data_IF_140697009798
#
_entry.id   IF_140697009798
#
_cell.length_a   1.000
_cell.length_b   1.000
_cell.length_c   1.000
_cell.angle_alpha   90.00
_cell.angle_beta   90.00
_cell.angle_gamma   90.00
#
_symmetry.space_group_name_H-M   'P 1'
#
loop_
_entity.id
_entity.type
_entity.pdbx_description
1 polymer ?
#
# COMPACT_ATOMS: atom_id res chain seq x y z
N UNK A 1 -4.33 -48.73 -33.09
CA UNK A 1 -3.58 -48.37 -31.74
C UNK A 1 -3.94 -46.85 -31.20
N UNK A 2 -4.99 -46.16 -31.37
CA UNK A 2 -4.60 -44.45 -31.33
C UNK A 2 -5.15 -44.33 -29.86
N UNK A 3 -5.60 -44.77 -28.79
CA UNK A 3 -6.28 -44.41 -27.58
C UNK A 3 -5.50 -44.05 -26.32
N UNK A 4 -3.95 -44.37 -26.11
CA UNK A 4 -2.88 -44.13 -25.60
C UNK A 4 -2.68 -42.73 -25.24
N UNK A 5 -2.51 -42.31 -26.48
CA UNK A 5 -2.15 -40.54 -27.19
C UNK A 5 -3.34 -39.59 -26.54
N UNK A 6 -4.45 -40.11 -26.78
CA UNK A 6 -5.42 -38.93 -26.41
C UNK A 6 -5.77 -38.46 -25.17
N UNK A 7 -5.60 -40.14 -24.71
CA UNK A 7 -5.92 -40.17 -23.04
C UNK A 7 -4.60 -39.51 -22.09
N UNK A 8 -3.07 -39.57 -22.98
CA UNK A 8 -1.80 -38.73 -22.22
C UNK A 8 -2.18 -37.23 -22.52
N UNK A 9 -2.81 -36.86 -23.74
CA UNK A 9 -3.05 -35.12 -23.91
C UNK A 9 -4.18 -34.89 -23.14
N UNK A 10 -5.51 -35.35 -22.93
CA UNK A 10 -6.40 -34.90 -22.05
C UNK A 10 -5.75 -34.99 -20.37
N UNK A 11 -5.18 -35.93 -19.75
CA UNK A 11 -4.70 -35.80 -18.83
C UNK A 11 -3.61 -34.57 -18.58
N UNK A 12 -2.49 -34.22 -19.57
CA UNK A 12 -1.60 -33.17 -19.42
C UNK A 12 -2.79 -31.85 -19.26
N UNK A 13 -3.73 -31.55 -20.23
CA UNK A 13 -4.66 -30.63 -20.73
C UNK A 13 -5.84 -30.16 -19.39
N UNK A 14 -5.99 -31.50 -18.56
CA UNK A 14 -6.26 -31.37 -17.22
C UNK A 14 -5.35 -30.91 -16.05
N UNK A 15 -4.51 -31.47 -16.25
CA UNK A 15 -3.09 -31.05 -14.94
C UNK A 15 -3.09 -29.32 -15.26
N UNK A 16 -2.86 -29.00 -16.50
CA UNK A 16 -2.48 -27.82 -16.78
C UNK A 16 -3.82 -26.60 -16.32
N UNK A 17 -4.59 -26.88 -16.79
CA UNK A 17 -6.06 -26.61 -16.48
C UNK A 17 -5.84 -26.26 -14.82
N UNK A 18 -5.81 -27.54 -14.41
CA UNK A 18 -5.99 -27.51 -12.55
C UNK A 18 -4.87 -26.43 -12.15
N UNK A 19 -3.69 -26.46 -12.44
CA UNK A 19 -2.51 -25.44 -12.20
C UNK A 19 -2.89 -24.12 -12.38
N UNK A 20 -3.41 -23.55 -13.52
CA UNK A 20 -4.09 -22.44 -13.79
C UNK A 20 -5.16 -22.15 -12.93
N UNK A 21 -5.93 -23.05 -12.73
CA UNK A 21 -6.83 -22.35 -11.58
C UNK A 21 -6.50 -22.28 -10.56
N UNK A 22 -5.98 -22.98 -9.81
CA UNK A 22 -5.12 -22.71 -8.42
C UNK A 22 -4.51 -21.39 -8.21
N UNK A 23 -3.43 -21.06 -9.35
CA UNK A 23 -2.35 -20.09 -9.42
C UNK A 23 -3.58 -18.58 -10.07
N UNK A 24 -4.93 -18.20 -10.68
CA UNK A 24 -5.61 -17.59 -10.73
C UNK A 24 -6.23 -17.04 -9.92
N UNK A 25 -6.80 -18.15 -8.84
CA UNK A 25 -7.23 -18.19 -7.25
C UNK A 25 -6.32 -17.64 -6.18
N UNK A 26 -5.60 -17.94 -6.33
CA UNK A 26 -3.90 -17.30 -5.24
C UNK A 26 -4.12 -15.97 -5.90
N UNK A 27 -4.01 -15.77 -7.05
CA UNK A 27 -3.65 -13.88 -6.79
C UNK A 27 -5.04 -13.13 -6.87
N UNK A 28 -6.30 -13.79 -7.12
CA UNK A 28 -6.78 -12.83 -6.89
C UNK A 28 -7.12 -12.44 -5.14
N UNK A 29 -7.13 -14.09 -4.52
CA UNK A 29 -6.88 -13.59 -3.19
C UNK A 29 -5.69 -12.86 -2.96
N UNK A 30 -4.26 -12.81 -3.00
CA UNK A 30 -3.74 -12.04 -3.13
C UNK A 30 -3.72 -10.45 -3.31
N UNK A 31 -4.11 -10.28 -4.20
CA UNK A 31 -4.60 -8.66 -4.62
C UNK A 31 -5.81 -8.55 -3.63
N UNK A 32 -6.57 -9.12 -3.42
CA UNK A 32 -7.83 -8.31 -2.18
C UNK A 32 -6.90 -8.70 -0.85
N UNK A 33 -6.05 -9.12 0.02
CA UNK A 33 -5.25 -9.25 0.86
C UNK A 33 -4.35 -7.80 0.95
N UNK A 34 -3.95 -7.29 -0.55
CA UNK A 34 -3.16 -6.17 -0.71
C UNK A 34 -4.01 -5.22 -0.77
N UNK A 35 -5.38 -5.05 -1.41
CA UNK A 35 -5.88 -4.06 -1.40
C UNK A 35 -6.69 -4.02 0.27
N UNK A 36 -6.97 -5.12 1.13
CA UNK A 36 -7.31 -4.62 2.39
C UNK A 36 -6.08 -4.21 3.39
N UNK A 37 -4.97 -4.91 3.12
CA UNK A 37 -3.70 -4.22 3.54
C UNK A 37 -3.51 -2.74 3.89
N UNK A 38 -3.39 -2.44 2.26
CA UNK A 38 -3.10 -1.09 1.87
C UNK A 38 -4.66 -0.35 2.00
N UNK A 39 -5.35 -0.59 2.27
CA UNK A 39 -6.93 0.19 2.81
C UNK A 39 -6.89 0.43 4.13
N UNK A 40 -6.05 -0.77 5.12
CA UNK A 40 -6.73 -0.54 6.08
C UNK A 40 -5.17 0.65 6.78
N UNK A 41 -4.47 0.57 5.93
CA UNK A 41 -2.97 1.49 6.44
C UNK A 41 -3.61 3.30 5.97
N UNK A 42 -3.98 3.04 4.98
CA UNK A 42 -4.52 4.03 4.41
C UNK A 42 -5.84 5.10 5.11
N UNK A 43 -6.33 4.13 5.97
CA UNK A 43 -7.19 4.54 7.09
C UNK A 43 -6.30 5.47 8.38
N UNK A 44 -5.44 4.55 8.60
CA UNK A 44 -4.15 5.63 9.74
C UNK A 44 -3.96 6.74 9.10
N UNK A 45 -3.22 6.47 7.85
CA UNK A 45 -2.72 7.58 7.34
C UNK A 45 -3.44 8.67 6.81
N UNK A 46 -4.90 8.39 6.73
CA UNK A 46 -6.10 9.57 6.92
C UNK A 46 -6.05 10.21 8.20
N UNK A 47 -6.00 9.32 9.35
CA UNK A 47 -6.57 10.14 10.50
C UNK A 47 -5.45 11.08 11.03
N UNK A 48 -4.49 10.53 10.61
CA UNK A 48 -3.02 11.21 11.14
C UNK A 48 -2.97 12.61 10.12
N UNK A 49 -3.38 12.82 8.81
CA UNK A 49 -3.16 13.87 8.19
C UNK A 49 -5.03 14.48 8.83
N UNK A 50 -5.94 14.16 9.11
CA UNK A 50 -6.52 14.89 10.17
C UNK A 50 -6.14 15.58 10.67
N UNK A 51 -5.48 14.55 12.01
CA UNK A 51 -4.78 15.31 13.00
C UNK A 51 -4.05 16.42 12.76
N UNK A 52 -3.06 16.34 11.86
CA UNK A 52 -2.22 17.62 11.41
C UNK A 52 -2.93 18.81 11.16
N UNK A 53 -4.24 18.47 10.24
CA UNK A 53 -4.80 19.25 9.62
C UNK A 53 -5.56 20.48 11.10
N UNK A 54 -6.39 19.14 11.82
CA UNK A 54 -6.86 19.99 13.12
C UNK A 54 -5.77 20.46 13.83
N UNK A 55 -4.46 20.22 13.92
CA UNK A 55 -3.76 21.52 14.66
C UNK A 55 -3.42 22.37 14.06
N UNK A 56 -3.07 22.26 13.03
CA UNK A 56 -2.51 23.19 11.79
C UNK A 56 -3.37 24.61 11.26
N UNK A 57 -5.02 24.00 11.06
CA UNK A 57 -6.27 24.52 10.93
C UNK A 57 -7.29 24.94 11.44
N UNK A 58 -7.28 24.35 12.41
CA UNK A 58 -8.74 23.81 13.16
C UNK A 58 -8.13 24.04 15.12
N UNK A 59 -8.80 23.14 15.58
CA UNK A 59 -9.05 23.01 17.23
C UNK A 59 -8.79 21.94 17.51
N UNK A 60 -7.32 21.86 17.65
CA UNK A 60 -6.94 20.03 18.19
C UNK A 60 -7.50 20.40 19.91
N UNK A 61 -7.45 20.99 20.51
CA UNK A 61 -7.64 20.58 22.10
C UNK A 61 -9.40 20.31 22.21
N UNK A 62 -9.90 21.05 21.12
CA UNK A 62 -11.76 20.35 21.06
C UNK A 62 -11.29 18.82 20.66
N UNK A 63 -10.77 19.02 19.50
CA UNK A 63 -10.60 17.50 19.07
C UNK A 63 -10.28 16.20 20.09
N UNK A 64 -9.64 16.65 21.39
CA UNK A 64 -8.78 15.79 22.07
C UNK A 64 -7.71 14.64 21.42
N UNK A 65 -6.91 16.13 21.09
CA UNK A 65 -5.46 15.27 20.42
C UNK A 65 -4.69 15.33 21.34
N UNK A 66 -3.71 14.76 21.55
CA UNK A 66 -2.14 13.99 22.24
C UNK A 66 -1.81 15.59 22.20
N UNK A 67 -1.12 16.40 23.65
CA UNK A 67 -0.32 17.23 23.63
C UNK A 67 0.65 16.99 22.76
N UNK A 68 1.65 16.24 22.82
CA UNK A 68 2.90 15.86 22.59
C UNK A 68 3.26 16.33 20.95
N UNK A 69 1.90 15.65 20.53
CA UNK A 69 1.41 15.77 18.62
C UNK A 69 1.44 16.77 18.18
N UNK A 70 0.23 17.55 19.44
CA UNK A 70 0.32 18.98 19.17
C UNK A 70 1.42 19.71 18.95
N UNK A 71 2.55 19.58 19.95
CA UNK A 71 3.73 20.24 19.83
C UNK A 71 4.77 19.86 18.79
N UNK A 72 4.94 18.38 18.59
CA UNK A 72 5.93 18.02 17.14
C UNK A 72 4.91 18.50 15.95
N UNK A 73 3.88 18.48 15.55
CA UNK A 73 2.95 19.38 14.03
C UNK A 73 3.04 20.98 14.68
N UNK A 74 2.85 21.32 15.74
CA UNK A 74 2.82 23.01 15.33
C UNK A 74 4.56 23.18 14.82
N UNK A 75 5.77 22.47 15.18
CA UNK A 75 7.31 22.18 15.42
C UNK A 75 7.43 21.83 13.34
N UNK A 76 6.03 21.62 12.61
CA UNK A 76 6.26 21.05 11.41
C UNK A 76 6.04 22.39 10.27
N UNK A 77 7.08 22.53 9.48
CA UNK A 77 6.50 23.92 8.63
C UNK A 77 6.00 23.11 7.03
N UNK A 78 5.16 23.98 6.59
CA UNK A 78 4.20 23.77 5.78
C UNK A 78 4.16 22.96 4.84
N UNK A 79 5.88 22.80 4.76
CA UNK A 79 6.36 21.72 3.16
C UNK A 79 5.70 20.18 4.06
N UNK A 80 6.45 20.05 5.32
CA UNK A 80 5.62 18.65 5.68
C UNK A 80 4.21 18.14 6.25
N UNK A 81 3.92 19.57 6.45
CA UNK A 81 2.34 19.44 6.77
C UNK A 81 1.41 18.82 5.20
N UNK A 82 1.87 19.56 4.28
CA UNK A 82 1.62 19.44 2.50
C UNK A 82 2.09 17.80 2.12
N UNK A 83 3.09 17.24 2.87
CA UNK A 83 3.57 15.92 2.33
C UNK A 83 2.95 15.03 3.09
N UNK A 84 1.87 15.13 4.52
CA UNK A 84 1.17 14.02 5.55
C UNK A 84 -0.37 14.36 4.79
N UNK A 85 -0.08 15.01 4.08
CA UNK A 85 -1.50 15.02 3.58
C UNK A 85 -1.66 14.41 2.13
N UNK A 86 -0.72 14.95 1.28
CA UNK A 86 -0.19 14.03 -0.12
C UNK A 86 0.12 12.30 0.27
N UNK A 87 0.69 12.63 0.99
CA UNK A 87 0.91 10.76 1.64
C UNK A 87 -0.19 10.17 1.52
N UNK A 88 -1.51 10.48 2.71
CA UNK A 88 -2.49 9.93 2.98
C UNK A 88 -3.67 9.69 1.61
N UNK A 89 -3.22 10.96 1.12
CA UNK A 89 -4.24 10.85 -0.32
C UNK A 89 -3.65 10.09 -1.29
N UNK A 90 -2.34 9.55 -1.87
CA UNK A 90 -2.14 8.81 -2.70
C UNK A 90 -2.23 7.30 -1.75
N UNK A 91 -2.69 6.95 -0.52
CA UNK A 91 -2.21 5.43 -0.44
C UNK A 91 -3.86 5.18 0.19
N UNK A 92 -4.79 5.98 -0.04
CA UNK A 92 -6.52 6.02 0.16
C UNK A 92 -6.66 5.75 -1.74
N UNK A 93 -5.79 6.58 -2.92
CA UNK A 93 -6.05 6.51 -3.98
C UNK A 93 -5.84 5.15 -4.75
N UNK A 94 -4.43 4.94 -4.31
CA UNK A 94 -4.08 3.60 -4.47
C UNK A 94 -4.88 2.37 -3.90
N UNK A 95 -5.40 2.30 -3.14
CA UNK A 95 -6.67 1.26 -2.68
C UNK A 95 -7.50 1.32 -3.60
N UNK A 96 -8.23 2.47 -3.80
CA UNK A 96 -8.92 2.69 -4.72
C UNK A 96 -8.86 2.28 -6.30
N UNK A 97 -7.53 2.39 -7.14
CA UNK A 97 -7.22 1.73 -8.46
C UNK A 97 -7.19 0.49 -8.11
N UNK A 98 -6.14 -0.06 -7.16
CA UNK A 98 -6.17 -1.33 -6.95
C UNK A 98 -7.75 -2.38 -7.00
N UNK A 99 -9.07 -1.79 -5.89
CA UNK A 99 -9.78 -2.46 -6.48
C UNK A 99 -10.63 -2.11 -7.67
N UNK A 100 -10.46 -0.79 -8.34
CA UNK A 100 -10.79 -0.68 -9.71
C UNK A 100 -9.94 -1.34 -10.98
N UNK A 101 -8.78 -1.75 -10.64
CA UNK A 101 -7.91 -2.59 -11.45
C UNK A 101 -7.01 -2.29 -12.60
N UNK A 102 -7.09 -0.50 -11.74
CA UNK A 102 -6.04 0.72 -12.54
C UNK A 102 -4.68 0.14 -12.74
N UNK A 103 -4.63 0.32 -13.60
CA UNK A 103 -2.79 0.34 -13.89
C UNK A 103 -2.35 1.17 -13.17
N UNK A 104 -2.53 2.80 -13.06
CA UNK A 104 -1.98 3.90 -12.07
C UNK A 104 -1.88 3.03 -10.58
N UNK A 105 -1.95 2.33 -10.02
CA UNK A 105 -2.44 1.38 -9.01
C UNK A 105 -0.95 1.50 -8.25
N UNK A 106 0.38 0.83 -9.09
CA UNK A 106 1.55 1.24 -8.56
C UNK A 106 2.34 2.32 -8.91
N UNK A 107 2.38 3.33 -9.38
CA UNK A 107 2.76 4.65 -9.73
C UNK A 107 2.45 5.73 -8.34
N UNK A 108 1.03 5.62 -8.08
CA UNK A 108 0.52 6.08 -7.50
C UNK A 108 0.52 5.65 -6.00
N UNK A 109 0.63 4.14 -5.35
CA UNK A 109 1.84 3.75 -4.62
C UNK A 109 3.14 4.09 -4.32
N UNK A 110 3.56 4.04 -5.06
CA UNK A 110 5.13 4.35 -5.42
C UNK A 110 5.25 5.88 -5.30
N UNK A 111 4.41 6.57 -5.76
CA UNK A 111 4.47 8.09 -5.05
C UNK A 111 4.49 8.19 -3.53
N UNK A 112 2.94 7.47 -2.66
CA UNK A 112 2.97 7.52 -1.77
C UNK A 112 4.19 7.08 -0.74
N UNK A 113 4.69 6.08 -1.19
CA UNK A 113 6.29 5.58 -0.70
C UNK A 113 7.15 6.24 -0.35
N UNK A 114 7.60 7.35 -1.87
CA UNK A 114 8.42 8.63 -1.81
C UNK A 114 8.14 9.45 -0.55
N UNK A 115 7.04 9.74 -0.38
CA UNK A 115 6.40 10.56 0.59
C UNK A 115 6.69 10.16 1.99
N UNK A 116 6.36 9.45 2.42
CA UNK A 116 6.62 8.81 3.52
C UNK A 116 8.39 8.84 3.94
N UNK A 117 9.03 8.32 2.51
CA UNK A 117 10.60 8.01 2.81
C UNK A 117 10.91 9.40 3.13
N UNK A 118 10.44 10.76 2.31
CA UNK A 118 10.70 11.76 1.88
C UNK A 118 10.55 12.39 4.16
N UNK A 119 9.22 11.97 4.39
CA UNK A 119 9.00 12.61 5.82
C UNK A 119 9.76 11.53 6.49
N UNK A 120 10.39 10.63 6.62
CA UNK A 120 11.08 10.15 7.61
C UNK A 120 12.33 10.42 7.55
N UNK A 121 13.26 10.86 5.96
CA UNK A 121 14.15 11.45 6.03
C UNK A 121 14.58 12.73 6.98
N UNK A 122 13.26 13.80 6.88
CA UNK A 122 13.23 14.70 7.24
C UNK A 122 13.08 14.92 8.66
N UNK A 123 11.98 13.60 8.94
CA UNK A 123 11.89 13.83 10.29
C UNK A 123 13.19 13.07 11.28
N UNK A 124 13.54 12.27 10.46
CA UNK A 124 14.83 11.54 11.63
C UNK A 124 16.15 12.06 11.32
N UNK A 125 16.33 13.18 11.18
CA UNK A 125 17.08 14.52 10.69
C UNK A 125 16.96 15.82 11.47
N UNK A 126 15.67 15.60 12.37
CA UNK A 126 15.28 16.45 13.83
C UNK A 126 15.86 16.12 14.87
N UNK A 127 16.08 16.91 15.91
CA UNK A 127 16.38 16.50 17.27
C UNK A 127 15.13 16.13 17.88
N UNK A 128 13.53 16.51 17.68
CA UNK A 128 12.85 16.17 18.26
C UNK A 128 12.01 14.84 18.20
N UNK A 129 12.87 14.10 16.88
CA UNK A 129 13.05 12.72 16.88
C UNK A 129 12.96 11.92 17.53
N UNK A 130 14.29 12.34 18.34
CA UNK A 130 14.98 11.36 19.33
C UNK A 130 14.06 11.42 20.44
N UNK A 131 13.19 12.29 20.60
CA UNK A 131 12.14 12.66 21.52
C UNK A 131 11.14 11.67 21.24
N UNK A 132 10.49 11.83 20.43
CA UNK A 132 9.31 10.65 19.79
C UNK A 132 9.60 8.96 20.03
N UNK A 133 11.13 8.97 18.93
CA UNK A 133 11.18 7.77 18.70
C UNK A 133 11.58 7.01 20.55
N UNK A 134 12.40 8.20 21.64
CA UNK A 134 12.16 7.30 23.00
C UNK A 134 11.01 7.22 23.19
N UNK A 135 9.76 7.96 23.19
CA UNK A 135 8.54 8.06 23.43
C UNK A 135 7.48 6.76 23.27
N UNK A 136 7.67 5.98 21.86
CA UNK A 136 7.00 5.25 21.09
C UNK A 136 7.70 3.77 21.41
N UNK A 137 7.14 2.54 21.39
CA UNK A 137 8.19 1.41 21.45
C UNK A 137 7.17 1.04 19.99
N UNK A 138 6.99 1.54 18.98
CA UNK A 138 6.66 1.00 17.96
C UNK A 138 7.23 0.92 16.78
N UNK A 139 7.23 0.22 16.42
CA UNK A 139 8.10 -0.65 14.61
C UNK A 139 8.03 0.64 13.95
N UNK A 140 8.90 1.11 13.18
CA UNK A 140 8.73 2.36 12.34
C UNK A 140 8.07 2.11 11.04
N UNK A 141 7.12 3.20 11.02
CA UNK A 141 6.04 3.13 10.16
C UNK A 141 6.65 2.76 8.52
N UNK A 142 8.00 3.30 7.92
CA UNK A 142 8.73 2.93 6.68
C UNK A 142 9.00 1.30 6.53
N UNK A 143 9.11 0.52 7.61
CA UNK A 143 9.27 -0.86 7.56
C UNK A 143 8.23 -1.36 7.07
N UNK A 144 7.06 -1.33 7.82
CA UNK A 144 5.89 -1.82 7.20
C UNK A 144 5.24 -1.59 5.79
N UNK A 145 5.21 -0.18 5.44
CA UNK A 145 5.34 0.44 4.30
C UNK A 145 6.55 -0.44 2.92
N UNK A 146 7.33 -0.14 4.11
CA UNK A 146 8.58 -1.19 2.49
C UNK A 146 8.09 -2.58 1.99
N UNK A 147 7.27 -3.43 3.40
CA UNK A 147 6.60 -4.76 3.06
C UNK A 147 5.53 -4.68 2.43
N UNK A 148 4.67 -3.90 2.29
CA UNK A 148 3.41 -3.47 1.53
C UNK A 148 3.96 -2.93 -0.02
N UNK A 149 5.04 -2.60 -0.33
CA UNK A 149 5.25 -1.94 -1.03
C UNK A 149 6.16 -3.86 -2.37
N UNK A 150 7.00 -4.60 -1.06
CA UNK A 150 7.32 -4.99 -2.19
C UNK A 150 6.79 -6.33 -2.27
N UNK A 151 5.35 -6.34 -1.47
CA UNK A 151 4.48 -7.43 -1.81
C UNK A 151 3.84 -6.84 -2.99
N UNK A 152 3.80 -5.62 -3.30
CA UNK A 152 2.64 -5.22 -4.44
C UNK A 152 3.74 -5.37 -5.92
N UNK A 153 5.03 -5.10 -5.54
CA UNK A 153 6.48 -5.41 -6.69
C UNK A 153 6.05 -7.09 -7.11
N UNK A 154 6.02 -7.63 -5.95
CA UNK A 154 6.20 -9.32 -6.71
C UNK A 154 4.56 -9.54 -6.88
N UNK A 155 3.29 -9.13 -6.57
CA UNK A 155 2.00 -9.72 -7.53
C UNK A 155 2.40 -8.62 -9.49
N UNK A 156 2.89 -7.85 -9.18
CA UNK A 156 2.86 -7.23 -10.83
C UNK A 156 4.25 -7.90 -11.38
N UNK A 157 5.12 -8.60 -10.67
CA UNK A 157 6.25 -9.33 -11.43
C UNK A 157 5.79 -10.63 -11.58
N UNK A 158 5.31 -11.49 -10.62
CA UNK A 158 3.78 -12.03 -11.11
C UNK A 158 3.05 -12.44 -12.58
N UNK A 159 2.66 -10.90 -12.88
CA UNK A 159 1.43 -10.24 -13.63
C UNK A 159 2.31 -9.92 -14.82
N UNK A 160 3.16 -9.37 -14.87
CA UNK A 160 4.41 -9.83 -16.09
C UNK A 160 5.07 -10.84 -16.38
N UNK A 161 5.62 -11.88 -15.95
CA UNK A 161 5.62 -12.78 -15.98
C UNK A 161 4.88 -14.27 -17.13
N UNK A 162 3.81 -13.56 -17.57
CA UNK A 162 3.18 -14.61 -18.23
C UNK A 162 2.71 -15.43 -17.52
N UNK A 163 2.78 -16.04 -16.18
CA UNK A 163 1.88 -16.88 -15.39
C UNK A 163 0.45 -16.56 -15.49
N UNK A 164 0.07 -14.95 -15.46
CA UNK A 164 -0.82 -15.08 -15.69
C UNK A 164 -1.63 -14.53 -17.28
N UNK A 165 -2.65 -15.49 -17.34
CA UNK A 165 -3.36 -15.65 -18.78
C UNK A 165 -3.91 -13.88 -19.26
N UNK A 166 -3.45 -13.67 -20.57
CA UNK A 166 -3.95 -12.23 -20.83
C UNK A 166 -5.13 -12.15 -21.72
N UNK A 167 -6.64 -13.31 -21.19
CA UNK A 167 -7.61 -12.99 -21.33
C UNK A 167 -8.74 -12.87 -20.73
N UNK A 168 -8.46 -11.88 -19.42
CA UNK A 168 -9.47 -12.14 -18.38
C UNK A 168 -9.60 -10.08 -17.80
N UNK A 169 -8.58 -9.65 -18.16
CA UNK A 169 -9.01 -7.95 -18.36
C UNK A 169 -9.45 -7.47 -19.55
N UNK A 170 -10.59 -7.42 -20.00
CA UNK A 170 -11.15 -5.86 -20.86
C UNK A 170 -10.52 -4.77 -19.91
N UNK A 171 -9.57 -4.24 -20.26
CA UNK A 171 -9.43 -3.09 -20.04
C UNK A 171 -10.41 -1.93 -20.29
N UNK A 172 -11.81 -1.65 -18.95
CA UNK A 172 -11.92 -0.38 -18.74
C UNK A 172 -11.73 0.92 -18.34
#
# INVERSE_FOLDING_TARGET
>A
MAPARQAWTARNALGTRGLDVTVKSGLVVARWLLAFGIGAWAINQIMSAADVLAIKFGDAISAGIDPSLIIIVESMGPFLVLLTVANATCYAASTVLLIGRFAAALPVYAAAMVFDLTGWVVYSSNSIYDFWAASTSEPADWVVNGLLMVGLIVMILLRQAGVLPRHVIKAG
#
